data_IF_799327254076
#
_entry.id   IF_799327254076
#
_cell.length_a   1.000
_cell.length_b   1.000
_cell.length_c   1.000
_cell.angle_alpha   90.00
_cell.angle_beta   90.00
_cell.angle_gamma   90.00
#
_symmetry.space_group_name_H-M   'P 1'
#
loop_
_entity.id
_entity.type
_entity.pdbx_description
1 polymer ?
#
# COMPACT_ATOMS: atom_id res chain seq x y z
N UNK A 1 58.41 6.87 33.37
CA UNK A 1 57.81 6.04 33.01
C UNK A 1 56.77 6.50 33.24
N UNK A 2 55.67 6.77 32.62
CA UNK A 2 54.56 7.50 32.97
C UNK A 2 53.21 7.65 31.59
N UNK A 3 53.79 7.57 30.67
CA UNK A 3 53.07 8.60 29.36
C UNK A 3 52.38 6.66 28.11
N UNK A 4 53.76 6.22 28.07
CA UNK A 4 53.78 5.31 27.53
C UNK A 4 52.45 4.14 27.60
N UNK A 5 51.98 3.72 28.96
CA UNK A 5 51.16 3.05 29.25
C UNK A 5 49.84 3.72 29.23
N UNK A 6 49.75 4.55 29.44
CA UNK A 6 48.10 5.25 29.12
C UNK A 6 47.92 5.50 27.90
N UNK A 7 48.79 5.31 26.29
CA UNK A 7 48.59 5.82 25.28
C UNK A 7 48.11 4.22 25.09
N UNK A 8 48.88 2.98 25.80
CA UNK A 8 48.60 1.75 25.31
C UNK A 8 47.00 1.23 25.75
N UNK A 9 46.86 2.18 27.09
CA UNK A 9 45.66 1.21 27.52
C UNK A 9 44.17 2.17 26.69
N UNK A 10 44.71 3.43 25.72
CA UNK A 10 43.84 3.93 25.64
C UNK A 10 43.29 3.27 23.68
N UNK A 11 44.49 2.52 23.28
CA UNK A 11 44.55 1.54 21.96
C UNK A 11 43.60 0.78 22.19
N UNK A 12 43.65 -0.32 23.61
CA UNK A 12 42.78 -1.39 24.09
C UNK A 12 40.92 -1.18 23.87
N UNK A 13 41.00 0.35 24.49
CA UNK A 13 39.81 0.82 24.76
C UNK A 13 39.06 1.10 23.41
N UNK A 14 39.79 2.01 22.25
CA UNK A 14 39.03 2.04 21.02
C UNK A 14 39.00 0.78 20.86
N UNK A 15 39.62 -0.20 20.57
CA UNK A 15 39.76 -1.22 19.51
C UNK A 15 38.43 -2.14 20.05
N UNK A 16 38.60 -2.51 21.49
CA UNK A 16 37.58 -3.02 22.34
C UNK A 16 35.70 -2.33 21.80
N UNK A 17 35.84 -0.92 22.16
CA UNK A 17 34.93 -0.31 21.76
C UNK A 17 34.16 -0.80 20.00
N UNK A 18 35.22 -0.61 19.12
CA UNK A 18 35.28 -0.47 18.05
C UNK A 18 34.33 -1.72 17.86
N UNK A 19 35.23 -2.65 18.28
CA UNK A 19 35.04 -4.63 18.08
C UNK A 19 33.11 -4.67 18.80
N UNK A 20 33.00 -4.10 19.97
CA UNK A 20 31.64 -4.48 20.81
C UNK A 20 31.07 -3.78 19.86
N UNK A 21 31.07 -2.03 19.27
CA UNK A 21 30.38 -1.81 18.04
C UNK A 21 29.80 -2.48 17.40
N UNK A 22 30.27 -3.35 16.66
CA UNK A 22 30.77 -3.98 14.93
C UNK A 22 29.13 -5.30 15.83
N UNK A 23 29.57 -5.98 17.05
CA UNK A 23 28.89 -6.96 17.22
C UNK A 23 27.43 -6.64 17.64
N UNK A 24 27.38 -5.71 18.37
CA UNK A 24 26.37 -4.96 18.78
C UNK A 24 25.03 -4.27 17.64
N UNK A 25 25.99 -3.85 16.67
CA UNK A 25 25.43 -3.22 15.25
C UNK A 25 24.56 -4.37 14.48
N UNK A 26 24.17 -5.74 15.14
CA UNK A 26 23.38 -6.48 14.71
C UNK A 26 22.10 -5.49 15.03
N UNK A 27 21.88 -4.22 15.37
CA UNK A 27 20.64 -3.92 15.11
C UNK A 27 19.86 -4.44 14.03
N UNK A 28 18.69 -5.64 14.17
CA UNK A 28 17.94 -5.79 12.85
C UNK A 28 17.52 -4.67 11.96
N UNK A 29 18.03 -4.72 10.87
CA UNK A 29 18.07 -4.16 9.81
C UNK A 29 16.88 -4.63 9.25
N UNK A 30 15.58 -4.99 9.53
CA UNK A 30 14.53 -5.57 9.37
C UNK A 30 13.03 -5.31 10.13
N UNK A 31 12.67 -4.52 9.76
CA UNK A 31 10.98 -4.13 10.28
C UNK A 31 11.17 -2.75 10.92
N UNK A 32 11.99 -1.42 10.27
CA UNK A 32 12.17 -0.11 10.34
C UNK A 32 11.64 1.03 9.50
N UNK A 33 11.83 0.35 7.93
CA UNK A 33 11.76 1.28 6.60
C UNK A 33 9.80 1.18 6.23
N UNK A 34 8.74 -0.05 6.80
CA UNK A 34 7.80 0.26 5.94
C UNK A 34 6.88 0.98 6.92
N UNK A 35 6.73 1.49 7.98
CA UNK A 35 6.50 2.69 8.66
C UNK A 35 6.33 3.86 7.77
N UNK A 36 7.46 4.51 7.65
CA UNK A 36 8.46 5.51 6.79
C UNK A 36 7.69 5.73 5.39
N UNK A 37 7.59 4.25 4.70
CA UNK A 37 6.91 4.59 3.22
C UNK A 37 5.66 4.60 3.47
N UNK A 38 5.12 3.82 4.09
CA UNK A 38 3.58 3.61 4.50
C UNK A 38 2.57 5.25 4.80
N UNK A 39 3.39 5.59 5.56
CA UNK A 39 3.15 7.52 6.40
C UNK A 39 3.51 8.36 5.58
N UNK A 40 4.69 7.89 4.16
CA UNK A 40 5.04 8.75 3.00
C UNK A 40 3.71 8.81 2.16
N UNK A 41 3.25 7.52 1.84
CA UNK A 41 2.13 7.38 0.90
C UNK A 41 0.82 8.05 1.68
N UNK A 42 0.80 7.52 2.79
CA UNK A 42 -0.63 8.18 3.41
C UNK A 42 -0.56 9.97 3.42
N UNK A 43 0.77 10.66 3.91
CA UNK A 43 0.64 11.90 3.55
C UNK A 43 0.10 12.37 2.23
N UNK A 44 1.36 11.95 1.22
CA UNK A 44 1.06 12.17 -0.07
C UNK A 44 -0.26 11.95 -0.18
N UNK A 45 -1.37 10.80 -0.01
CA UNK A 45 -2.43 10.34 -0.01
C UNK A 45 -3.45 11.94 0.61
N UNK A 46 -2.83 12.16 1.72
CA UNK A 46 -3.43 13.26 2.35
C UNK A 46 -3.55 14.40 1.85
N UNK A 47 -2.45 15.11 1.01
CA UNK A 47 -1.89 16.06 0.25
C UNK A 47 -3.21 16.23 -0.81
N UNK A 48 -3.31 15.21 -1.58
CA UNK A 48 -4.01 15.12 -2.71
C UNK A 48 -5.44 15.59 -2.40
N UNK A 49 -5.83 14.89 -1.60
CA UNK A 49 -7.60 15.37 -0.68
C UNK A 49 -7.48 16.51 -0.41
N UNK A 50 -6.41 17.34 0.33
CA UNK A 50 -6.58 18.72 0.61
C UNK A 50 -6.88 19.56 -0.26
N UNK A 51 -6.28 19.74 -1.59
CA UNK A 51 -5.76 20.57 -2.30
C UNK A 51 -6.60 20.36 -3.58
N UNK A 52 -8.01 19.79 -3.40
CA UNK A 52 -9.17 20.28 -4.65
C UNK A 52 -8.92 20.08 -6.22
N UNK A 53 -7.33 19.64 -6.80
CA UNK A 53 -6.85 19.00 -7.88
C UNK A 53 -5.29 19.16 -7.64
N UNK A 54 -4.33 18.15 -8.44
CA UNK A 54 -4.22 17.81 -9.53
C UNK A 54 -4.57 16.57 -10.11
N UNK A 55 -5.55 16.28 -10.77
CA UNK A 55 -5.61 14.77 -11.62
C UNK A 55 -4.31 13.79 -12.54
N UNK A 56 -3.27 15.29 -12.55
CA UNK A 56 -2.11 14.63 -13.07
C UNK A 56 -0.66 13.70 -11.96
N UNK A 57 -1.55 14.06 -10.51
CA UNK A 57 -0.88 13.64 -9.46
C UNK A 57 -1.19 12.51 -8.73
N UNK A 58 -2.49 12.09 -9.07
CA UNK A 58 -3.01 10.59 -8.68
C UNK A 58 -2.50 9.75 -10.03
N UNK A 59 -2.44 10.62 -11.27
CA UNK A 59 -2.29 9.13 -12.29
C UNK A 59 -0.60 9.47 -12.07
N UNK A 60 -0.02 10.13 -11.37
CA UNK A 60 1.57 10.14 -11.51
C UNK A 60 1.81 9.11 -10.02
N UNK A 61 0.61 9.25 -8.84
CA UNK A 61 1.02 8.40 -7.76
C UNK A 61 0.76 6.93 -8.09
N UNK A 62 -0.57 6.96 -8.52
CA UNK A 62 -0.94 4.87 -9.20
C UNK A 62 -0.09 4.73 -10.11
N UNK A 63 1.17 5.48 -10.52
CA UNK A 63 1.63 5.37 -11.57
C UNK A 63 3.31 4.83 -10.78
N UNK A 64 3.28 5.85 -9.58
CA UNK A 64 4.65 5.76 -8.81
C UNK A 64 4.73 4.75 -7.36
N UNK A 65 3.52 4.16 -6.84
CA UNK A 65 3.33 3.26 -6.03
C UNK A 65 3.20 1.74 -6.53
N UNK A 66 4.55 1.16 -6.55
CA UNK A 66 4.20 0.04 -7.13
C UNK A 66 3.62 -1.01 -6.63
N UNK A 67 2.53 -1.29 -7.03
CA UNK A 67 1.52 -2.74 -6.42
C UNK A 67 2.48 -3.70 -6.22
N UNK A 68 2.64 -3.50 -4.93
CA UNK A 68 3.34 -5.23 -4.45
C UNK A 68 2.24 -5.17 -3.57
N UNK A 69 2.54 -6.91 -2.67
CA UNK A 69 1.82 -7.83 -2.13
C UNK A 69 1.20 -6.59 -0.84
N UNK A 70 2.25 -5.83 -0.39
CA UNK A 70 1.54 -4.99 0.40
C UNK A 70 1.32 -3.92 0.69
N UNK A 71 0.92 -3.24 -0.51
CA UNK A 71 0.39 -1.96 -1.41
C UNK A 71 -0.94 -2.03 -1.89
N UNK A 72 -1.38 -3.23 -1.47
CA UNK A 72 -2.82 -3.72 -2.80
C UNK A 72 -3.78 -3.25 -1.70
N UNK A 73 -4.05 -2.93 0.35
CA UNK A 73 -4.64 -2.62 0.72
C UNK A 73 -5.05 -1.01 0.78
N UNK A 74 -3.79 0.00 0.93
CA UNK A 74 -3.44 1.01 0.55
C UNK A 74 -4.24 1.45 -0.87
N UNK A 75 -4.01 1.17 -1.91
CA UNK A 75 -5.03 1.22 -3.55
C UNK A 75 -6.52 0.70 -3.27
N UNK A 76 -6.65 -0.15 -2.43
CA UNK A 76 -8.28 -0.50 -2.41
C UNK A 76 -8.66 0.67 -1.63
N UNK A 77 -7.88 1.28 -0.70
CA UNK A 77 -8.41 2.37 0.24
C UNK A 77 -8.60 3.72 -0.74
N UNK A 78 -7.46 3.36 -1.14
CA UNK A 78 -7.55 5.53 -2.44
C UNK A 78 -8.65 4.79 -3.06
N UNK A 79 -8.94 4.04 -3.52
CA UNK A 79 -9.87 4.05 -4.61
C UNK A 79 -11.50 4.07 -4.02
N UNK A 80 -11.72 3.60 -2.53
CA UNK A 80 -12.66 3.65 -2.06
C UNK A 80 -13.12 5.24 -1.58
N UNK A 81 -11.69 5.85 -1.33
CA UNK A 81 -11.72 7.21 -1.06
C UNK A 81 -12.05 8.60 -2.15
N UNK A 82 -11.40 7.78 -3.13
CA UNK A 82 -11.57 8.60 -4.70
C UNK A 82 -13.51 8.99 -4.47
N UNK A 83 -14.01 7.08 -4.38
CA UNK A 83 -15.55 7.35 -4.46
C UNK A 83 -15.93 8.12 -3.40
N UNK A 84 -15.65 8.38 -2.72
CA UNK A 84 -16.56 8.83 -1.72
C UNK A 84 -16.49 10.25 -1.64
N UNK A 85 -15.54 11.07 -2.34
CA UNK A 85 -15.32 12.53 -2.99
C UNK A 85 -16.04 12.66 -4.44
N UNK A 86 -16.73 11.81 -5.05
CA UNK A 86 -17.55 11.55 -5.89
C UNK A 86 -16.34 11.67 -6.96
N UNK A 87 -15.13 11.33 -6.99
CA UNK A 87 -14.18 10.95 -8.67
C UNK A 87 -14.50 9.66 -8.66
N UNK A 88 -15.56 9.42 -9.10
CA UNK A 88 -15.83 7.69 -9.45
C UNK A 88 -15.15 7.32 -10.32
N UNK A 89 -14.80 8.09 -11.88
CA UNK A 89 -13.79 7.38 -13.05
C UNK A 89 -12.85 6.97 -12.22
N UNK A 90 -12.30 8.06 -11.41
CA UNK A 90 -10.82 7.73 -10.85
C UNK A 90 -10.60 6.11 -9.79
N UNK A 91 -11.42 6.37 -9.48
CA UNK A 91 -11.72 5.01 -8.48
C UNK A 91 -11.38 3.70 -9.58
N UNK A 92 -12.51 4.00 -9.75
CA UNK A 92 -12.75 2.53 -11.21
C UNK A 92 -11.61 2.29 -11.60
N UNK A 93 -10.51 3.43 -12.48
CA UNK A 93 -9.34 3.16 -12.75
C UNK A 93 -8.45 2.49 -11.88
N UNK A 94 -8.44 3.02 -10.88
CA UNK A 94 -7.51 2.36 -9.93
C UNK A 94 -7.85 1.26 -9.48
N UNK A 95 -9.03 0.48 -8.71
CA UNK A 95 -9.11 -1.12 -9.37
C UNK A 95 -9.10 -1.57 -10.29
N UNK A 96 -9.56 -1.34 -11.59
CA UNK A 96 -9.13 -1.88 -13.36
C UNK A 96 -7.85 -1.76 -12.54
N UNK A 97 -6.63 -0.85 -12.60
CA UNK A 97 -5.09 -1.19 -12.64
C UNK A 97 -4.90 -1.79 -11.43
N UNK A 98 -5.51 -2.06 -10.37
CA UNK A 98 -4.91 -3.33 -9.56
C UNK A 98 -5.45 -4.44 -9.84
N UNK A 99 -6.73 -4.89 -10.28
CA UNK A 99 -6.80 -6.14 -11.26
C UNK A 99 -6.29 -6.04 -12.23
N UNK A 100 -5.66 -5.86 -12.83
CA UNK A 100 -4.56 -6.23 -14.32
C UNK A 100 -3.38 -6.40 -13.99
N UNK A 101 -2.85 -6.30 -12.73
CA UNK A 101 -1.77 -6.77 -12.37
C UNK A 101 -1.31 -8.07 -12.34
N UNK A 102 -0.23 -8.69 -12.43
CA UNK A 102 0.18 -10.27 -12.38
C UNK A 102 0.39 -10.58 -10.98
N UNK A 103 -0.27 -11.74 -10.64
CA UNK A 103 0.55 -12.02 -9.23
C UNK A 103 -0.82 -11.94 -8.26
N UNK A 104 -1.34 -10.75 -8.12
CA UNK A 104 -2.89 -9.96 -6.91
C UNK A 104 -3.29 -11.75 -6.67
N UNK A 105 -3.14 -11.76 -5.93
CA UNK A 105 -3.65 -12.82 -4.91
C UNK A 105 -4.91 -13.24 -4.81
N UNK A 106 -5.62 -13.90 -4.99
CA UNK A 106 -6.92 -14.61 -5.06
C UNK A 106 -8.29 -13.66 -4.18
N UNK A 107 -7.96 -13.75 -2.88
CA UNK A 107 -8.57 -12.68 -1.68
C UNK A 107 -8.40 -11.44 -2.19
N UNK A 108 -7.56 -10.91 -2.71
CA UNK A 108 -7.14 -9.32 -3.08
C UNK A 108 -7.58 -9.04 -4.24
N UNK A 109 -7.87 -10.01 -4.97
CA UNK A 109 -8.81 -9.69 -6.24
C UNK A 109 -10.05 -9.85 -6.49
N UNK A 110 -10.34 -10.66 -5.19
CA UNK A 110 -11.84 -10.28 -4.62
C UNK A 110 -12.62 -9.00 -4.48
N UNK A 111 -11.42 -9.05 -3.38
CA UNK A 111 -11.63 -7.42 -2.50
C UNK A 111 -11.85 -6.21 -3.56
N UNK A 112 -10.83 -6.18 -4.69
CA UNK A 112 -10.83 -5.18 -5.72
C UNK A 112 -12.04 -5.20 -6.10
N UNK A 113 -12.30 -6.42 -6.77
CA UNK A 113 -13.56 -6.62 -8.02
C UNK A 113 -14.96 -6.34 -6.79
N UNK A 114 -15.06 -6.14 -5.30
CA UNK A 114 -16.13 -6.03 -4.71
C UNK A 114 -16.29 -3.95 -4.66
N UNK A 115 -15.01 -3.98 -4.94
CA UNK A 115 -14.69 -2.14 -4.58
C UNK A 115 -15.26 -1.58 -6.23
N UNK A 116 -14.83 -2.78 -7.24
CA UNK A 116 -14.91 -2.26 -8.52
C UNK A 116 -16.59 -2.13 -8.86
N UNK A 117 -17.14 -2.80 -8.06
CA UNK A 117 -18.56 -3.21 -8.42
C UNK A 117 -18.85 -1.72 -7.31
N UNK A 118 -18.77 -1.71 -6.23
CA UNK A 118 -19.30 -0.45 -5.78
C UNK A 118 -18.97 1.05 -6.75
N UNK A 119 -17.75 1.25 -7.24
CA UNK A 119 -17.56 2.01 -7.27
C UNK A 119 -18.82 2.44 -8.92
N UNK A 120 -19.14 1.14 -9.58
CA UNK A 120 -19.80 1.00 -10.48
C UNK A 120 -21.37 1.65 -10.71
N UNK A 121 -21.90 1.40 -9.32
CA UNK A 121 -22.37 1.26 -8.68
C UNK A 121 -23.44 3.00 -8.27
N UNK A 122 -22.46 3.55 -7.87
CA UNK A 122 -21.70 5.13 -7.75
C UNK A 122 -22.02 5.75 -8.90
N UNK A 123 -21.15 5.08 -9.77
CA UNK A 123 -21.43 5.76 -11.30
C UNK A 123 -22.99 5.56 -11.82
N UNK A 124 -23.32 4.81 -11.71
CA UNK A 124 -24.69 4.44 -12.63
C UNK A 124 -24.46 3.56 -13.24
N UNK A 125 -23.65 2.78 -13.37
CA UNK A 125 -22.81 1.52 -13.86
C UNK A 125 -23.39 0.17 -13.89
N UNK A 126 -24.93 0.07 -13.48
CA UNK A 126 -25.36 -1.11 -13.26
C UNK A 126 -25.54 -2.30 -13.72
N UNK A 127 -25.01 -2.17 -15.46
CA UNK A 127 -24.73 -3.40 -16.10
C UNK A 127 -23.54 -4.28 -15.80
N UNK A 128 -22.46 -3.50 -15.47
CA UNK A 128 -21.11 -3.65 -14.68
C UNK A 128 -21.26 -3.99 -13.74
N UNK A 129 -21.68 -3.53 -13.03
CA UNK A 129 -21.66 -3.74 -11.53
C UNK A 129 -22.52 -5.10 -11.48
N UNK A 130 -23.62 -5.76 -11.75
CA UNK A 130 -24.55 -7.06 -11.59
C UNK A 130 -23.39 -7.98 -12.45
N UNK A 131 -22.78 -7.83 -13.85
CA UNK A 131 -22.11 -8.63 -14.17
C UNK A 131 -20.99 -8.99 -13.56
N UNK A 132 -20.11 -8.38 -12.84
CA UNK A 132 -19.26 -8.94 -11.78
C UNK A 132 -19.31 -9.40 -10.36
N UNK A 133 -20.42 -8.78 -10.10
CA UNK A 133 -21.08 -9.31 -8.70
C UNK A 133 -21.52 -11.13 -8.82
N UNK A 134 -22.65 -11.46 -10.32
CA UNK A 134 -23.02 -12.23 -10.78
C UNK A 134 -21.31 -13.32 -10.95
N UNK A 135 -20.08 -12.87 -11.38
CA UNK A 135 -19.51 -13.68 -11.65
C UNK A 135 -18.75 -14.08 -10.67
N UNK A 136 -18.41 -13.53 -9.56
CA UNK A 136 -18.35 -13.54 -7.98
C UNK A 136 -18.73 -14.49 -7.39
N UNK A 137 -20.41 -14.95 -7.64
CA UNK A 137 -20.69 -15.23 -7.16
C UNK A 137 -20.98 -16.84 -7.59
N UNK A 138 -20.28 -16.88 -9.19
CA UNK A 138 -20.08 -18.11 -9.87
C UNK A 138 -18.69 -19.02 -9.57
N UNK A 139 -17.92 -18.11 -8.78
CA UNK A 139 -16.15 -18.82 -8.80
C UNK A 139 -16.33 -19.34 -7.09
N UNK A 140 -17.12 -19.11 -6.57
CA UNK A 140 -17.26 -19.55 -4.96
C UNK A 140 -16.79 -19.21 -4.14
N UNK A 141 -16.19 -17.92 -4.66
CA UNK A 141 -15.14 -16.71 -3.90
C UNK A 141 -15.89 -16.29 -2.57
N UNK A 142 -14.74 -15.86 -1.71
CA UNK A 142 -15.29 -15.83 -0.21
C UNK A 142 -15.64 -14.41 -0.40
N UNK A 143 -15.68 -13.72 -0.88
CA UNK A 143 -16.36 -12.36 -1.37
C UNK A 143 -17.92 -12.58 -1.63
N UNK A 144 -18.48 -13.74 -2.00
CA UNK A 144 -19.70 -14.19 -2.38
C UNK A 144 -20.82 -13.38 -1.51
N UNK A 145 -20.54 -13.60 0.15
CA UNK A 145 -21.52 -12.98 0.65
C UNK A 145 -21.53 -11.30 0.86
N UNK A 146 -20.56 -10.85 0.36
CA UNK A 146 -20.46 -9.09 0.09
C UNK A 146 -21.47 -8.78 -1.47
N UNK A 147 -21.06 -9.72 -2.52
CA UNK A 147 -21.68 -9.80 -3.36
C UNK A 147 -23.11 -9.84 -3.08
N UNK A 148 -23.70 -10.52 -2.55
CA UNK A 148 -24.72 -10.56 -2.37
C UNK A 148 -25.52 -9.58 -1.51
N UNK A 149 -25.04 -8.76 -1.09
CA UNK A 149 -25.60 -7.55 -0.30
C UNK A 149 -25.43 -6.24 -1.66
N UNK A 150 -24.99 -6.55 -2.25
CA UNK A 150 -24.83 -5.64 -3.40
C UNK A 150 -25.73 -5.44 -4.93
N UNK A 151 -26.22 -7.03 -4.90
CA UNK A 151 -27.45 -6.98 -5.70
C UNK A 151 -28.53 -6.27 -5.19
#
# INVERSE_FOLDING_TARGET
MGNLEIYGLLLTAISAGWLLGKLGNRSNKQTGDGLGSIFHDYFVGLNYLLNDEPDEAIDTFIKALEINSETVETHLALGALLRRRGKVDKAIKVHQTLLARPGLEADMADAARIQLAQDYITGGLLDRAERLLKELMQENSVAKWEALQLL
#
